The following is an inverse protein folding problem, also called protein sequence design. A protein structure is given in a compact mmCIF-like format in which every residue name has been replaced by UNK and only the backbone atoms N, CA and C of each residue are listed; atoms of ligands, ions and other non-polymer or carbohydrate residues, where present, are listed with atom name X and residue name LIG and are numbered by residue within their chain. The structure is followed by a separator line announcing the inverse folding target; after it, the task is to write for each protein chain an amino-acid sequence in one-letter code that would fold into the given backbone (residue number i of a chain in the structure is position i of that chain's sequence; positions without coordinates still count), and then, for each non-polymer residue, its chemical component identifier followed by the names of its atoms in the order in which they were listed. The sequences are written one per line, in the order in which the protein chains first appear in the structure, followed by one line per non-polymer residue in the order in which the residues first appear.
data_IF_982333479994
#
_entry.id   IF_982333479994
#
_cell.length_a   1.000
_cell.length_b   1.000
_cell.length_c   1.000
_cell.angle_alpha   90.00
_cell.angle_beta   90.00
_cell.angle_gamma   90.00
#
_symmetry.space_group_name_H-M   'P 1'
#
loop_
_entity.id
_entity.type
_entity.pdbx_description
1 polymer ?
#
# COMPACT_ATOMS: atom_id res chain seq x y z
N UNK A 1 0.38 -32.25 -23.08
CA UNK A 1 2.04 -32.20 -23.14
C UNK A 1 3.02 -32.30 -24.09
N UNK A 2 2.66 -33.24 -24.95
CA UNK A 2 3.18 -33.02 -26.21
C UNK A 2 3.68 -32.29 -27.16
N UNK A 3 2.25 -31.40 -27.28
CA UNK A 3 2.30 -30.45 -28.19
C UNK A 3 3.45 -28.96 -27.51
N UNK A 4 3.09 -29.22 -26.05
CA UNK A 4 4.35 -28.26 -25.54
C UNK A 4 5.93 -28.62 -25.80
N UNK A 5 5.90 -30.01 -25.90
CA UNK A 5 7.50 -30.36 -25.73
C UNK A 5 8.19 -30.48 -27.20
N UNK A 6 6.96 -30.60 -28.33
CA UNK A 6 7.38 -30.07 -29.77
C UNK A 6 7.31 -28.80 -30.26
N UNK A 7 6.94 -28.06 -28.88
CA UNK A 7 6.99 -26.76 -30.06
C UNK A 7 5.73 -26.25 -30.41
N UNK A 8 4.75 -27.46 -30.86
CA UNK A 8 3.45 -26.88 -31.67
C UNK A 8 2.80 -26.14 -30.40
N UNK A 9 2.98 -26.07 -29.80
CA UNK A 9 1.85 -24.57 -28.74
C UNK A 9 3.16 -24.28 -27.76
N UNK A 10 3.36 -22.58 -27.89
CA UNK A 10 4.41 -22.23 -27.28
C UNK A 10 3.99 -22.01 -25.39
N UNK A 11 4.73 -22.43 -24.38
CA UNK A 11 4.45 -21.95 -22.84
C UNK A 11 4.28 -21.02 -22.81
N UNK A 12 2.94 -20.91 -21.95
CA UNK A 12 2.73 -19.10 -21.52
C UNK A 12 2.09 -19.50 -20.10
N UNK A 13 2.41 -19.76 -19.35
CA UNK A 13 1.80 -20.33 -18.02
C UNK A 13 2.84 -19.56 -16.89
N UNK A 14 2.05 -18.91 -16.04
CA UNK A 14 2.83 -18.09 -14.80
C UNK A 14 2.73 -18.70 -13.54
N UNK A 15 3.27 -19.01 -12.99
CA UNK A 15 3.47 -18.88 -11.67
C UNK A 15 2.12 -18.26 -10.98
N UNK A 16 1.28 -19.24 -10.01
CA UNK A 16 0.28 -18.69 -8.95
C UNK A 16 1.00 -18.91 -7.42
N UNK A 17 2.25 -19.47 -7.10
CA UNK A 17 2.44 -19.45 -6.09
C UNK A 17 3.87 -19.55 -5.61
N UNK A 18 4.69 -18.92 -5.17
CA UNK A 18 5.90 -19.32 -4.94
C UNK A 18 6.54 -20.36 -5.04
N UNK A 19 7.56 -20.70 -5.81
CA UNK A 19 8.19 -21.94 -5.25
C UNK A 19 9.48 -21.85 -4.40
N UNK A 20 9.57 -22.42 -3.01
CA UNK A 20 10.95 -21.57 -2.52
C UNK A 20 11.63 -22.61 -2.52
N UNK A 21 13.25 -22.18 -2.30
CA UNK A 21 14.22 -23.23 -2.34
C UNK A 21 13.97 -24.01 -1.05
N UNK A 22 13.66 -23.44 0.14
CA UNK A 22 13.50 -24.43 1.35
C UNK A 22 11.95 -24.39 2.19
N UNK A 23 11.72 -25.21 2.63
CA UNK A 23 9.92 -24.94 3.16
C UNK A 23 10.00 -24.36 4.58
N UNK A 24 11.29 -24.32 4.82
CA UNK A 24 11.74 -23.28 6.62
C UNK A 24 12.08 -21.77 5.56
N UNK A 25 11.57 -21.63 4.53
CA UNK A 25 12.08 -20.24 3.72
C UNK A 25 10.51 -19.33 3.85
N UNK A 26 9.63 -19.94 3.87
CA UNK A 26 8.13 -20.04 3.40
C UNK A 26 7.54 -19.21 5.08
N UNK A 27 6.82 -17.78 5.18
CA UNK A 27 6.36 -17.26 6.48
C UNK A 27 5.76 -17.15 7.49
N UNK A 28 5.36 -18.64 6.83
CA UNK A 28 4.32 -19.52 7.89
C UNK A 28 5.19 -20.84 7.99
N UNK A 29 6.26 -20.95 8.04
CA UNK A 29 6.72 -22.28 8.48
C UNK A 29 7.25 -22.37 10.24
N UNK A 30 7.06 -21.39 10.81
CA UNK A 30 6.90 -21.45 12.58
C UNK A 30 5.99 -21.63 12.86
N UNK A 31 4.63 -21.00 12.08
CA UNK A 31 3.48 -21.20 12.85
C UNK A 31 2.62 -22.43 12.28
N UNK A 32 2.77 -23.10 11.14
CA UNK A 32 2.20 -24.13 10.80
C UNK A 32 2.78 -25.76 11.12
N UNK A 33 2.08 -26.95 11.64
CA UNK A 33 0.36 -26.65 11.66
C UNK A 33 -0.33 -26.39 12.92
N UNK A 34 0.69 -25.53 13.62
CA UNK A 34 0.16 -25.25 14.88
C UNK A 34 0.18 -26.11 15.85
N UNK A 35 0.01 -25.26 17.17
CA UNK A 35 -0.01 -25.94 18.57
C UNK A 35 -1.34 -26.20 19.34
N UNK A 36 -2.08 -27.16 20.37
CA UNK A 36 -2.71 -27.13 21.32
C UNK A 36 -3.70 -26.63 20.25
N UNK A 37 -4.27 -27.68 18.98
CA UNK A 37 -5.59 -27.05 18.01
C UNK A 37 -5.82 -25.74 17.68
N UNK A 38 -4.88 -24.79 17.46
CA UNK A 38 -4.87 -23.33 17.00
C UNK A 38 -3.68 -23.00 16.53
N UNK A 39 -3.92 -22.59 15.17
CA UNK A 39 -3.07 -21.52 14.10
C UNK A 39 -2.89 -20.62 13.78
N UNK A 40 -1.92 -19.50 14.36
CA UNK A 40 -1.65 -18.75 14.40
C UNK A 40 -1.43 -18.34 13.11
N UNK A 41 -1.63 -16.97 12.30
CA UNK A 41 -1.27 -16.84 10.79
C UNK A 41 -0.32 -15.62 11.57
N UNK A 42 0.74 -15.34 12.33
CA UNK A 42 1.30 -14.87 12.53
C UNK A 42 2.10 -13.74 11.65
N UNK A 43 2.35 -14.29 10.60
CA UNK A 43 2.83 -13.38 9.13
C UNK A 43 2.43 -12.13 8.68
N UNK A 44 0.65 -12.29 9.29
CA UNK A 44 0.18 -11.22 8.39
C UNK A 44 -0.28 -11.39 6.97
N UNK A 45 -0.46 -9.97 6.41
CA UNK A 45 0.01 -9.93 5.41
C UNK A 45 1.10 -10.26 4.33
N UNK A 46 2.04 -10.56 4.85
CA UNK A 46 3.16 -11.44 4.18
C UNK A 46 2.98 -12.85 4.37
N UNK A 47 2.30 -12.92 2.67
CA UNK A 47 2.45 -14.49 2.70
C UNK A 47 2.64 -14.70 1.19
N UNK A 48 3.46 -15.43 1.22
CA UNK A 48 4.28 -15.81 -0.33
C UNK A 48 4.72 -14.96 -0.65
N UNK A 49 5.06 -14.68 -2.25
CA UNK A 49 6.13 -13.84 -2.63
C UNK A 49 6.07 -12.57 -2.08
N UNK A 50 4.88 -12.05 -1.13
CA UNK A 50 4.71 -10.69 -0.06
C UNK A 50 5.84 -10.67 1.01
N UNK A 51 6.23 -12.13 1.45
CA UNK A 51 7.33 -12.38 2.49
C UNK A 51 8.53 -12.23 1.29
N UNK A 52 8.39 -13.14 0.79
CA UNK A 52 9.68 -13.06 0.55
C UNK A 52 10.98 -12.18 -0.45
N UNK A 53 9.87 -11.21 -1.36
CA UNK A 53 10.40 -9.72 -2.08
C UNK A 53 10.51 -8.95 -0.82
N UNK A 54 9.58 -9.05 -0.06
CA UNK A 54 9.59 -8.02 1.33
C UNK A 54 10.53 -8.01 2.21
N UNK A 55 11.35 -8.93 2.61
CA UNK A 55 12.67 -9.45 4.13
C UNK A 55 13.47 -10.21 2.80
N UNK A 56 13.53 -10.21 0.93
CA UNK A 56 14.65 -10.43 0.41
C UNK A 56 15.29 -11.92 0.68
N UNK A 57 14.47 -12.97 0.44
CA UNK A 57 14.73 -14.27 1.05
C UNK A 57 14.36 -14.85 -0.55
N UNK A 58 15.09 -15.82 -1.14
CA UNK A 58 14.79 -15.94 -2.38
C UNK A 58 14.19 -17.05 -2.82
N UNK A 59 13.93 -17.09 -3.54
CA UNK A 59 12.56 -17.62 -4.09
C UNK A 59 13.55 -19.14 -4.87
N UNK A 60 13.76 -20.41 -5.43
CA UNK A 60 13.50 -20.90 -6.26
C UNK A 60 13.02 -20.88 -8.01
N UNK A 61 11.54 -20.15 -7.72
CA UNK A 61 11.16 -19.56 -8.89
C UNK A 61 10.11 -18.84 -8.05
N UNK A 62 10.37 -17.34 -8.60
CA UNK A 62 9.18 -16.60 -7.79
C UNK A 62 7.66 -16.64 -8.42
N UNK A 63 6.97 -16.12 -7.52
CA UNK A 63 5.00 -16.13 -8.19
C UNK A 63 5.30 -15.04 -9.91
N UNK A 64 4.87 -15.70 -10.26
CA UNK A 64 4.48 -14.87 -11.63
C UNK A 64 5.60 -15.39 -12.51
N UNK A 65 6.61 -15.75 -12.50
CA UNK A 65 7.41 -16.41 -13.15
C UNK A 65 7.05 -17.65 -14.01
N UNK A 66 7.55 -17.83 -15.07
CA UNK A 66 6.90 -18.87 -16.67
C UNK A 66 8.19 -18.50 -17.74
N UNK A 67 8.26 -19.09 -18.48
CA UNK A 67 9.57 -18.96 -19.56
C UNK A 67 8.53 -19.66 -20.97
N UNK A 68 8.76 -19.05 -22.20
CA UNK A 68 8.09 -19.24 -23.41
C UNK A 68 9.48 -19.49 -24.26
N UNK A 69 9.31 -20.21 -25.53
CA UNK A 69 9.79 -20.15 -26.58
C UNK A 69 10.00 -19.06 -27.47
N UNK A 70 9.32 -18.28 -27.19
CA UNK A 70 9.98 -16.69 -27.75
C UNK A 70 10.43 -15.64 -26.94
N UNK A 71 11.08 -14.49 -27.17
CA UNK A 71 11.12 -13.75 -26.35
C UNK A 71 10.30 -12.46 -26.19
N UNK A 72 9.93 -11.72 -25.22
CA UNK A 72 8.89 -10.24 -25.30
C UNK A 72 9.82 -9.11 -24.54
N UNK A 73 9.75 -8.24 -25.43
CA UNK A 73 10.40 -6.92 -24.73
C UNK A 73 9.06 -6.31 -24.18
N UNK A 74 9.03 -5.71 -22.80
CA UNK A 74 8.37 -4.26 -22.63
C UNK A 74 9.00 -2.99 -22.38
N UNK A 75 8.35 -2.06 -22.75
CA UNK A 75 8.61 -0.71 -23.41
C UNK A 75 7.42 0.28 -22.84
N UNK A 76 7.82 1.52 -23.04
CA UNK A 76 6.82 2.89 -22.95
C UNK A 76 5.57 2.59 -21.65
N UNK A 77 6.00 2.52 -20.99
CA UNK A 77 4.83 2.15 -19.70
C UNK A 77 4.67 4.01 -19.40
N UNK A 78 3.40 4.33 -19.52
CA UNK A 78 2.96 5.59 -18.85
C UNK A 78 1.89 5.11 -18.04
N UNK A 79 1.67 6.34 -16.85
CA UNK A 79 0.75 6.36 -16.00
C UNK A 79 0.01 7.58 -15.62
N UNK A 80 -0.95 7.81 -15.80
CA UNK A 80 -2.30 8.23 -15.75
C UNK A 80 -2.77 8.50 -14.34
N UNK A 81 -3.00 9.21 -13.22
CA UNK A 81 -4.21 9.79 -12.32
C UNK A 81 -5.68 10.13 -13.09
N UNK A 82 -6.14 8.94 -12.75
CA UNK A 82 -8.15 9.15 -13.11
C UNK A 82 -8.91 9.76 -12.27
N UNK A 83 -8.57 9.74 -11.19
CA UNK A 83 -9.21 10.58 -9.93
C UNK A 83 -8.00 10.30 -8.85
N UNK A 84 -8.93 11.30 -7.57
CA UNK A 84 -7.79 11.49 -6.48
C UNK A 84 -7.50 10.11 -5.87
N UNK A 85 -7.73 8.51 -6.35
CA UNK A 85 -7.48 7.10 -5.73
C UNK A 85 -7.22 6.62 -6.83
N UNK A 86 -7.43 6.74 -8.25
CA UNK A 86 -7.33 5.21 -9.29
C UNK A 86 -6.15 6.24 -10.13
N UNK A 87 -5.75 5.21 -10.95
CA UNK A 87 -4.70 5.45 -12.42
C UNK A 87 -5.35 4.43 -13.54
N UNK A 88 -4.81 4.66 -14.81
CA UNK A 88 -4.43 3.89 -15.74
C UNK A 88 -3.19 3.47 -16.05
N UNK A 89 -2.55 2.73 -16.73
CA UNK A 89 -1.12 2.14 -16.94
C UNK A 89 -1.92 1.96 -18.23
N UNK A 90 -0.62 2.59 -18.97
CA UNK A 90 -0.18 1.47 -20.52
C UNK A 90 0.98 1.40 -20.89
N UNK A 91 1.28 0.20 -21.45
CA UNK A 91 2.84 -0.16 -21.59
C UNK A 91 2.63 -0.83 -22.86
N UNK A 92 3.53 -0.43 -23.81
CA UNK A 92 4.15 -1.07 -25.06
C UNK A 92 4.61 -2.68 -24.98
N UNK A 93 3.76 -4.18 -25.23
CA UNK A 93 4.44 -5.26 -25.38
C UNK A 93 4.88 -5.63 -27.10
N UNK A 94 6.17 -6.55 -26.81
CA UNK A 94 6.29 -6.40 -28.09
C UNK A 94 7.08 -8.05 -28.18
N UNK A 95 6.68 -8.82 -28.93
CA UNK A 95 7.29 -10.22 -29.51
C UNK A 95 8.22 -9.81 -30.24
N UNK A 96 9.32 -10.17 -29.50
CA UNK A 96 10.98 -10.24 -29.90
C UNK A 96 11.75 -11.04 -30.86
N UNK A 97 10.81 -12.66 -30.33
CA UNK A 97 11.50 -14.01 -31.11
C UNK A 97 11.39 -13.92 -32.39
N UNK A 98 11.83 -15.12 -32.68
CA UNK A 98 11.09 -15.92 -34.49
C UNK A 98 9.63 -16.47 -33.76
N UNK A 99 9.09 -16.73 -33.00
CA UNK A 99 7.72 -17.56 -32.29
C UNK A 99 6.88 -16.94 -32.23
N UNK A 100 5.56 -17.42 -32.76
CA UNK A 100 4.63 -16.66 -31.99
C UNK A 100 4.02 -17.31 -30.23
N UNK A 101 3.27 -16.49 -29.54
CA UNK A 101 3.70 -16.76 -28.29
C UNK A 101 2.33 -15.92 -27.46
N UNK A 102 2.29 -16.40 -26.32
CA UNK A 102 1.45 -15.14 -25.25
C UNK A 102 2.65 -14.69 -24.22
N UNK A 103 2.13 -13.44 -23.74
CA UNK A 103 3.31 -12.77 -22.45
C UNK A 103 2.22 -12.17 -21.74
N UNK A 104 1.75 -12.68 -20.30
CA UNK A 104 1.20 -12.08 -19.01
C UNK A 104 2.12 -10.74 -18.92
N UNK A 105 1.48 -9.49 -19.26
CA UNK A 105 2.34 -8.29 -18.41
C UNK A 105 1.39 -8.23 -16.94
N UNK A 106 2.22 -8.13 -15.95
CA UNK A 106 1.78 -8.28 -14.80
C UNK A 106 2.31 -6.78 -13.90
N UNK A 107 1.42 -6.18 -13.61
CA UNK A 107 1.78 -4.93 -13.40
C UNK A 107 1.68 -5.15 -11.38
N UNK A 108 2.04 -4.26 -10.49
CA UNK A 108 2.63 -4.29 -9.28
C UNK A 108 2.45 -2.90 -8.96
N UNK A 109 1.80 -2.95 -7.74
CA UNK A 109 1.90 -1.40 -6.78
C UNK A 109 2.75 -1.88 -6.15
N UNK A 110 4.07 -0.86 -5.75
CA UNK A 110 4.88 -0.62 -4.55
C UNK A 110 4.40 0.41 -3.75
N UNK A 111 4.05 0.64 -2.69
CA UNK A 111 3.58 1.97 -2.07
C UNK A 111 4.87 2.30 -1.38
N UNK A 112 5.28 3.96 -0.99
CA UNK A 112 5.83 4.38 -0.15
C UNK A 112 5.40 3.87 1.41
N UNK A 113 6.61 4.34 2.68
CA UNK A 113 6.15 4.33 3.91
C UNK A 113 4.82 4.99 4.45
N UNK A 114 3.84 4.02 4.91
CA UNK A 114 2.87 4.80 5.59
C UNK A 114 2.43 4.05 6.60
N UNK A 115 1.15 4.57 7.00
CA UNK A 115 1.08 4.32 8.72
C UNK A 115 0.80 2.76 8.85
N UNK A 116 0.88 1.51 7.82
CA UNK A 116 1.17 0.52 7.83
C UNK A 116 1.65 -0.45 7.35
N UNK A 117 2.09 -0.99 7.76
CA UNK A 117 3.34 -2.09 7.23
C UNK A 117 2.75 -2.92 6.02
N UNK A 118 3.47 -2.76 4.48
CA UNK A 118 2.60 -2.93 3.55
C UNK A 118 4.10 -4.03 2.89
N UNK A 119 3.89 -5.50 2.28
CA UNK A 119 4.37 -5.65 1.21
C UNK A 119 5.49 -4.45 0.37
N UNK A 120 6.38 -5.16 0.09
CA UNK A 120 7.32 -4.44 -1.21
C UNK A 120 6.61 -4.00 -2.20
N UNK A 121 5.82 -4.95 -2.77
CA UNK A 121 5.04 -4.78 -3.56
C UNK A 121 3.70 -5.95 -3.81
N UNK A 122 2.91 -5.54 -4.45
CA UNK A 122 1.60 -6.41 -4.97
C UNK A 122 1.05 -6.62 -5.96
N UNK A 123 0.29 -7.51 -6.59
CA UNK A 123 0.29 -7.30 -7.60
C UNK A 123 -1.49 -6.97 -7.89
N UNK A 124 -1.55 -5.82 -8.96
CA UNK A 124 -3.16 -5.18 -8.85
C UNK A 124 -3.53 -5.51 -10.32
N UNK A 125 -2.69 -5.90 -11.06
CA UNK A 125 -3.39 -6.38 -13.04
C UNK A 125 -2.55 -7.06 -13.17
N UNK A 126 -3.22 -7.77 -14.19
CA UNK A 126 -2.26 -8.36 -15.38
C UNK A 126 -3.28 -8.63 -16.55
N UNK A 127 -2.49 -8.58 -17.28
CA UNK A 127 -3.34 -9.05 -19.23
C UNK A 127 -2.49 -10.18 -19.86
N UNK A 128 -3.46 -10.85 -20.13
CA UNK A 128 -2.21 -11.53 -21.31
C UNK A 128 -2.91 -11.53 -22.96
N UNK A 129 -1.87 -10.76 -23.44
CA UNK A 129 -1.60 -10.84 -24.83
C UNK A 129 -0.90 -11.90 -25.81
N UNK A 130 -1.56 -12.47 -26.62
CA UNK A 130 -1.11 -13.32 -27.95
C UNK A 130 -0.01 -11.79 -29.16
N UNK A 131 0.65 -12.28 -29.22
CA UNK A 131 1.82 -11.75 -30.60
C UNK A 131 2.17 -12.54 -31.49
N UNK A 132 2.00 -12.60 -32.82
CA UNK A 132 3.21 -13.04 -33.67
C UNK A 132 4.58 -12.44 -33.74
N UNK A 133 5.48 -13.04 -34.05
CA UNK A 133 7.03 -12.71 -34.32
C UNK A 133 6.85 -11.20 -34.58
N UNK A 134 7.95 -10.30 -34.40
CA UNK A 134 7.69 -8.87 -34.45
C UNK A 134 6.55 -7.81 -34.06
N UNK A 135 5.32 -8.79 -34.06
CA UNK A 135 4.36 -8.03 -33.71
C UNK A 135 4.43 -7.12 -31.97
N UNK A 136 3.72 -5.82 -32.31
CA UNK A 136 3.53 -5.07 -31.01
C UNK A 136 2.28 -4.68 -31.01
N UNK A 137 1.94 -4.86 -29.43
CA UNK A 137 0.50 -4.50 -28.52
C UNK A 137 0.72 -3.21 -27.60
N UNK A 138 0.18 -2.10 -27.74
CA UNK A 138 0.07 -1.76 -26.27
C UNK A 138 -1.27 -2.25 -25.81
N UNK A 139 -0.94 -2.43 -24.18
CA UNK A 139 -1.57 -3.13 -23.58
C UNK A 139 -2.45 -2.03 -22.23
N UNK A 140 -3.41 -1.63 -21.89
CA UNK A 140 -4.16 -0.82 -20.86
C UNK A 140 -4.65 -1.27 -19.58
N UNK A 141 -4.38 -0.83 -18.74
CA UNK A 141 -4.93 -1.65 -17.17
C UNK A 141 -5.87 -0.50 -16.51
N UNK A 142 -6.80 -0.47 -16.25
CA UNK A 142 -7.19 0.41 -14.95
C UNK A 142 -7.10 -0.06 -13.58
N UNK A 143 -6.34 1.12 -12.89
CA UNK A 143 -6.34 0.55 -11.41
C UNK A 143 -7.23 1.37 -10.73
N UNK A 144 -8.24 0.78 -10.25
CA UNK A 144 -9.50 1.47 -8.94
C UNK A 144 -8.65 1.69 -7.53
N UNK A 145 -9.41 2.12 -6.60
CA UNK A 145 -8.75 2.66 -5.45
C UNK A 145 -8.59 1.29 -4.71
N UNK A 146 -8.86 0.26 -4.90
CA UNK A 146 -8.56 -1.22 -4.43
C UNK A 146 -7.01 -1.05 -4.63
N UNK A 147 -6.43 -0.81 -5.85
CA UNK A 147 -5.32 -1.23 -6.29
C UNK A 147 -4.16 -0.43 -5.34
N UNK A 148 -4.75 0.81 -4.51
CA UNK A 148 -3.75 1.82 -3.85
C UNK A 148 -4.40 1.07 -2.77
N UNK A 149 -5.14 0.71 -1.97
CA UNK A 149 -5.55 0.75 -0.77
C UNK A 149 -5.27 -0.33 -0.14
N UNK A 150 -5.29 0.26 1.42
CA UNK A 150 -5.04 -0.90 2.74
C UNK A 150 -6.54 -0.95 3.64
N UNK A 151 -6.54 -2.50 4.10
CA UNK A 151 -7.35 -2.13 5.20
C UNK A 151 -7.08 -1.42 6.43
N UNK A 152 -7.80 -0.30 6.66
CA UNK A 152 -7.72 0.57 7.96
C UNK A 152 -8.38 -0.71 9.18
N UNK A 153 -7.20 -0.91 10.44
CA UNK A 153 -8.17 -1.78 11.56
C UNK A 153 -9.38 -1.12 12.49
N UNK A 154 -8.45 -0.01 12.17
CA UNK A 154 -9.09 1.48 13.16
C UNK A 154 -10.60 1.75 12.56
N UNK A 155 -10.49 2.32 11.22
CA UNK A 155 -11.53 2.18 10.86
C UNK A 155 -12.40 0.78 10.15
N UNK A 156 -11.99 0.03 10.02
CA UNK A 156 -12.80 -1.03 9.49
C UNK A 156 -13.22 -0.89 8.16
N UNK A 157 -12.69 -0.20 7.32
CA UNK A 157 -12.46 0.05 5.89
C UNK A 157 -11.07 -0.24 5.20
N UNK A 158 -11.39 -0.06 3.57
CA UNK A 158 -10.28 0.45 2.90
C UNK A 158 -9.92 1.73 2.46
N UNK A 159 -8.66 2.14 2.74
CA UNK A 159 -8.61 3.51 2.58
C UNK A 159 -7.23 3.52 1.50
N UNK A 160 -7.22 4.78 0.91
CA UNK A 160 -5.93 4.65 0.37
C UNK A 160 -5.48 6.24 0.34
N UNK A 161 -4.16 6.03 0.97
CA UNK A 161 -3.55 7.29 1.69
C UNK A 161 -2.54 8.25 0.65
N UNK A 162 -2.89 9.54 0.64
CA UNK A 162 -2.17 10.37 -0.50
C UNK A 162 -0.93 9.86 -0.24
N UNK A 163 -0.41 10.06 -1.25
CA UNK A 163 1.29 9.98 -1.48
C UNK A 163 1.70 9.61 -2.84
N UNK A 164 2.57 9.05 -3.14
CA UNK A 164 3.76 8.69 -4.43
C UNK A 164 3.69 6.64 -4.19
N UNK A 165 2.73 6.51 -5.25
CA UNK A 165 2.89 5.25 -5.73
C UNK A 165 3.61 4.98 -6.67
N UNK A 166 4.52 4.13 -6.70
CA UNK A 166 5.43 3.23 -7.61
C UNK A 166 4.49 2.16 -8.61
N UNK A 167 4.49 2.28 -9.68
CA UNK A 167 3.78 1.32 -10.95
C UNK A 167 4.51 0.36 -11.37
N UNK A 168 4.53 -0.70 -11.52
CA UNK A 168 5.83 -1.43 -11.76
C UNK A 168 4.96 -2.69 -12.65
N UNK A 169 6.08 -2.75 -13.77
CA UNK A 169 5.79 -3.86 -14.85
C UNK A 169 7.00 -4.70 -14.36
N UNK A 170 6.59 -6.22 -13.95
CA UNK A 170 7.65 -7.12 -13.90
C UNK A 170 7.68 -8.64 -14.67
N UNK A 171 8.35 -9.11 -14.85
CA UNK A 171 8.50 -9.81 -15.45
C UNK A 171 7.67 -11.57 -14.00
N UNK A 172 8.23 -11.12 -13.10
CA UNK A 172 8.06 -12.41 -11.89
C UNK A 172 7.81 -11.21 -10.68
N UNK A 173 7.14 -11.38 -10.28
CA UNK A 173 7.19 -10.90 -8.34
C UNK A 173 8.69 -10.18 -7.91
N UNK A 174 9.90 -10.94 -8.40
CA UNK A 174 11.02 -10.30 -8.09
C UNK A 174 11.53 -9.66 -8.67
N UNK A 175 11.37 -9.57 -10.28
CA UNK A 175 12.09 -8.92 -11.55
C UNK A 175 11.45 -7.51 -11.86
N UNK A 176 11.48 -6.21 -11.46
CA UNK A 176 10.96 -5.39 -12.07
C UNK A 176 11.57 -5.21 -13.43
N UNK A 177 11.13 -4.54 -14.54
CA UNK A 177 11.13 -4.51 -15.83
C UNK A 177 11.03 -2.49 -16.03
N UNK A 178 9.84 -2.33 -15.93
CA UNK A 178 10.14 -0.84 -16.15
C UNK A 178 9.29 -0.71 -14.43
N UNK A 179 9.50 0.85 -14.26
CA UNK A 179 8.75 1.51 -13.02
C UNK A 179 8.62 3.30 -13.67
N UNK A 180 7.09 3.05 -12.50
CA UNK A 180 7.20 4.97 -12.84
C UNK A 180 6.30 5.20 -11.60
N UNK A 181 6.58 6.34 -11.08
CA UNK A 181 5.71 6.62 -9.95
C UNK A 181 4.22 7.48 -10.29
N UNK A 182 3.38 7.20 -9.65
CA UNK A 182 2.10 8.41 -9.52
C UNK A 182 1.67 8.60 -8.35
N UNK A 183 1.31 10.01 -8.19
CA UNK A 183 1.10 10.74 -7.37
C UNK A 183 -0.69 10.85 -6.89
N UNK A 184 -1.23 10.32 -5.78
CA UNK A 184 -2.53 10.25 -5.31
C UNK A 184 -2.97 10.84 -4.34
N UNK A 185 -3.88 11.83 -4.38
CA UNK A 185 -4.12 12.36 -3.32
C UNK A 185 -5.32 11.84 -2.26
N UNK A 186 -5.37 10.54 -2.89
CA UNK A 186 -6.04 9.35 -1.63
C UNK A 186 -7.54 9.86 -0.90
N UNK A 187 -8.04 8.99 -0.42
CA UNK A 187 -8.87 9.40 0.70
C UNK A 187 -8.51 8.81 2.51
N UNK A 188 -7.71 9.42 3.33
CA UNK A 188 -7.93 9.34 4.39
C UNK A 188 -9.72 9.77 5.03
N UNK A 189 -10.14 8.79 5.53
CA UNK A 189 -11.26 9.57 6.32
C UNK A 189 -10.89 9.92 7.89
N UNK A 190 -11.60 11.00 7.75
CA UNK A 190 -11.21 11.75 8.99
C UNK A 190 -11.78 11.22 10.49
N UNK A 191 -10.86 10.92 11.34
CA UNK A 191 -11.29 9.90 12.25
C UNK A 191 -11.75 10.78 13.16
N UNK A 192 -12.96 10.48 13.99
CA UNK A 192 -13.21 10.95 15.47
C UNK A 192 -12.30 10.64 16.47
N UNK A 193 -11.63 12.43 16.67
CA UNK A 193 -11.18 12.73 18.13
C UNK A 193 -11.78 12.09 19.10
N UNK A 194 -10.80 11.62 20.30
CA UNK A 194 -11.73 11.00 21.52
C UNK A 194 -10.25 12.00 22.59
N UNK A 195 -10.65 11.19 23.84
CA UNK A 195 -9.66 11.97 24.91
C UNK A 195 -8.45 10.46 24.78
N UNK A 196 -8.62 9.66 23.87
CA UNK A 196 -7.55 8.54 23.72
C UNK A 196 -6.63 8.86 22.72
N UNK A 197 -6.88 9.68 22.06
CA UNK A 197 -6.00 10.54 20.51
C UNK A 197 -5.18 11.03 21.40
N UNK A 198 -4.07 10.92 20.43
CA UNK A 198 -2.55 11.75 20.65
C UNK A 198 -2.43 12.98 20.78
N UNK A 199 -1.68 13.71 21.46
CA UNK A 199 -1.57 15.73 21.15
C UNK A 199 -1.20 15.76 19.45
N UNK A 200 -0.71 14.77 18.34
CA UNK A 200 0.16 15.26 17.54
C UNK A 200 -1.39 14.76 16.64
N UNK A 201 -2.67 13.95 17.03
CA UNK A 201 -3.55 13.56 16.06
C UNK A 201 -4.43 14.52 16.51
N UNK A 202 -4.64 15.38 17.12
CA UNK A 202 -5.43 16.47 17.45
C UNK A 202 -4.87 17.85 16.86
N UNK A 203 -3.49 17.69 16.60
CA UNK A 203 -3.39 18.97 15.60
C UNK A 203 -3.14 18.96 14.78
N UNK A 204 -2.94 17.39 13.84
CA UNK A 204 -2.89 17.28 12.42
C UNK A 204 -4.41 16.93 11.59
N UNK A 205 -5.41 17.05 12.90
CA UNK A 205 -6.97 17.04 12.66
C UNK A 205 -7.07 17.99 11.41
N UNK A 206 -7.54 17.96 10.53
CA UNK A 206 -8.13 18.46 8.89
C UNK A 206 -9.12 19.44 9.35
N UNK A 207 -10.15 18.45 10.10
CA UNK A 207 -11.61 19.87 10.30
C UNK A 207 -11.58 20.53 11.85
N UNK A 208 -10.35 20.25 12.77
CA UNK A 208 -10.19 20.88 14.64
C UNK A 208 -8.88 21.06 14.75
N UNK A 209 -7.70 20.95 14.11
CA UNK A 209 -6.38 21.18 14.68
C UNK A 209 -5.83 22.37 14.57
N UNK A 210 -6.32 23.63 13.48
CA UNK A 210 -5.72 25.00 13.48
C UNK A 210 -6.52 25.09 14.52
N UNK A 211 -7.86 25.18 14.68
CA UNK A 211 -8.45 25.82 16.04
C UNK A 211 -7.56 25.27 17.39
N UNK A 212 -7.77 23.71 17.44
CA UNK A 212 -6.78 23.44 18.56
C UNK A 212 -5.59 24.16 18.86
N UNK A 213 -4.63 23.93 17.62
CA UNK A 213 -3.49 24.43 17.76
C UNK A 213 -3.22 25.94 18.21
N UNK A 214 -4.50 27.22 17.92
CA UNK A 214 -4.84 28.21 18.60
C UNK A 214 -5.19 28.21 19.69
N UNK A 215 -5.70 27.36 20.32
CA UNK A 215 -6.41 27.19 21.67
C UNK A 215 -5.12 27.16 22.45
N UNK A 216 -4.12 26.22 22.37
CA UNK A 216 -3.03 25.55 22.78
C UNK A 216 -2.09 27.11 22.93
N UNK A 217 -1.82 27.98 21.88
CA UNK A 217 -1.43 29.10 22.21
C UNK A 217 -1.54 29.94 22.82
N UNK A 218 -3.12 29.98 22.94
CA UNK A 218 -3.94 30.88 23.40
C UNK A 218 -3.59 30.58 25.15
N UNK A 219 -3.18 29.41 25.41
CA UNK A 219 -3.09 28.70 26.56
C UNK A 219 -1.78 29.18 27.81
N UNK A 220 -0.61 29.65 26.72
CA UNK A 220 0.92 29.56 26.84
C UNK A 220 0.91 30.91 27.86
N UNK A 221 1.55 30.95 29.23
CA UNK A 221 1.66 32.22 29.99
C UNK A 221 1.76 33.12 29.68
N UNK A 222 3.12 33.85 28.69
CA UNK A 222 4.00 34.37 27.92
C UNK A 222 3.80 35.24 27.01
N UNK A 223 2.60 34.53 26.05
CA UNK A 223 2.91 35.50 25.22
C UNK A 223 3.88 35.42 23.69
N UNK A 224 4.99 34.68 24.57
CA UNK A 224 6.60 34.62 23.65
C UNK A 224 6.82 33.48 23.17
N UNK A 225 5.89 32.14 22.70
CA UNK A 225 5.34 30.87 22.59
C UNK A 225 5.67 31.67 20.55
N UNK A 226 6.62 31.26 20.23
CA UNK A 226 7.14 31.46 18.58
C UNK A 226 6.33 29.97 18.26
N UNK A 227 6.16 29.92 16.82
CA UNK A 227 6.23 28.51 16.43
C UNK A 227 6.96 27.28 16.77
N UNK A 228 8.80 27.87 17.41
CA UNK A 228 9.66 27.08 17.87
C UNK A 228 9.11 26.17 19.29
N UNK A 229 8.71 27.40 20.10
CA UNK A 229 8.65 26.31 21.05
C UNK A 229 7.36 25.68 21.45
N UNK A 230 6.30 26.13 20.44
CA UNK A 230 5.02 25.08 20.23
C UNK A 230 5.03 23.92 19.68
N UNK A 231 6.67 23.71 18.60
CA UNK A 231 7.08 22.60 18.11
C UNK A 231 7.74 21.34 19.23
N UNK A 232 8.85 22.35 19.59
CA UNK A 232 9.25 21.86 20.98
C UNK A 232 7.99 20.85 21.83
N UNK A 233 7.20 21.88 22.66
CA UNK A 233 6.23 21.16 23.38
C UNK A 233 5.57 19.84 22.42
N UNK A 234 5.55 20.31 20.99
CA UNK A 234 4.38 19.29 20.50
C UNK A 234 5.56 17.72 19.97
N UNK A 235 7.29 17.91 19.84
CA UNK A 235 7.83 17.32 19.78
C UNK A 235 7.98 16.26 21.34
N UNK A 236 7.97 16.97 22.61
CA UNK A 236 8.23 16.19 23.73
C UNK A 236 6.54 15.32 23.81
N UNK A 237 5.18 15.85 23.95
CA UNK A 237 3.96 15.55 24.31
C UNK A 237 2.69 14.55 22.65
N UNK A 238 3.55 15.29 21.85
CA UNK A 238 2.76 14.41 21.04
C UNK A 238 2.04 13.16 20.77
N UNK A 239 2.46 12.24 21.38
CA UNK A 239 2.85 10.93 21.07
C UNK A 239 1.74 10.68 22.63
N UNK A 240 1.84 12.01 23.92
CA UNK A 240 0.91 11.15 24.90
C UNK A 240 -0.64 11.60 24.35
N UNK A 241 -1.52 10.71 25.09
CA UNK A 241 -3.24 10.71 25.16
C UNK A 241 -3.81 11.71 25.60
N UNK A 242 -4.46 12.26 24.68
CA UNK A 242 -5.09 14.20 25.39
C UNK A 242 -5.66 13.24 26.99
N UNK A 243 -5.97 12.42 27.37
CA UNK A 243 -6.46 11.91 28.31
C UNK A 243 -5.12 12.51 29.43
N UNK A 244 -4.26 12.32 29.50
CA UNK A 244 -3.31 12.44 30.22
C UNK A 244 -2.87 13.55 29.94
N UNK A 245 -2.95 14.29 29.33
CA UNK A 245 -2.94 16.00 29.27
C UNK A 245 -3.64 16.49 30.21
N UNK A 246 -5.19 16.32 30.01
CA UNK A 246 -6.06 16.97 30.88
C UNK A 246 -5.88 16.15 32.42
N UNK A 247 -5.42 15.30 32.62
CA UNK A 247 -5.01 14.93 34.07
C UNK A 247 -4.01 15.54 34.60
N UNK A 248 -2.77 15.65 33.70
CA UNK A 248 -1.89 16.88 33.55
C UNK A 248 -2.60 18.38 34.19
N UNK A 249 -3.05 18.65 33.35
CA UNK A 249 -3.67 20.11 33.91
C UNK A 249 -4.68 20.32 34.96
N UNK A 250 -5.67 18.95 35.42
CA UNK A 250 -6.57 19.11 36.41
C UNK A 250 -7.77 19.92 36.16
N UNK A 251 -8.12 20.97 37.02
CA UNK A 251 -9.34 21.80 37.01
C UNK A 251 -8.59 23.01 35.49
N UNK A 252 -7.93 23.15 35.32
CA UNK A 252 -7.48 24.31 34.21
C UNK A 252 -7.50 23.48 33.11
N UNK A 253 -8.20 22.25 33.01
CA UNK A 253 -8.69 21.18 31.65
C UNK A 253 -9.33 21.91 30.57
N UNK A 254 -9.48 22.50 29.44
CA UNK A 254 -10.46 22.89 28.64
C UNK A 254 -11.42 21.88 28.37
N UNK A 255 -11.91 21.03 29.27
CA UNK A 255 -12.80 19.89 29.01
C UNK A 255 -14.15 19.80 27.53
N UNK A 256 -14.66 21.45 28.36
CA UNK A 256 -16.03 21.68 27.69
C UNK A 256 -15.57 22.18 25.94
N UNK A 257 -14.23 22.33 26.08
CA UNK A 257 -13.87 23.26 24.58
C UNK A 257 -13.42 21.77 23.74
N UNK A 258 -12.75 20.76 24.36
CA UNK A 258 -12.06 19.43 24.24
C UNK A 258 -13.76 18.66 23.60
N UNK A 259 -14.65 18.75 24.44
CA UNK A 259 -15.62 17.58 24.29
C UNK A 259 -16.68 18.73 22.81
N UNK A 260 -16.36 19.75 22.45
CA UNK A 260 -17.21 20.58 21.32
C UNK A 260 -16.59 20.49 19.82
N UNK A 261 -14.95 20.40 19.74
CA UNK A 261 -14.26 19.55 19.07
C UNK A 261 -14.46 18.52 18.56
N UNK A 262 -14.47 17.31 19.68
CA UNK A 262 -14.98 16.38 19.16
C UNK A 262 -16.15 15.75 18.54
N UNK A 263 -17.12 16.13 18.89
CA UNK A 263 -18.78 16.35 18.32
C UNK A 263 -18.43 17.17 16.78
N UNK A 264 -17.27 17.61 16.47
CA UNK A 264 -16.85 18.45 15.03
C UNK A 264 -16.22 17.56 14.09
N UNK A 265 -15.96 16.67 14.71
CA UNK A 265 -14.88 14.71 14.23
C UNK A 265 -15.70 14.05 13.78
N UNK A 266 -16.51 13.91 14.40
CA UNK A 266 -17.59 12.79 14.06
C UNK A 266 -17.97 12.25 12.79
N UNK A 267 -17.54 11.27 12.27
CA UNK A 267 -18.07 11.51 10.96
C UNK A 267 -19.58 11.42 10.34
N UNK A 268 -20.34 12.27 9.35
CA UNK A 268 -21.61 12.55 9.32
C UNK A 268 -22.21 10.95 8.58
N UNK A 269 -22.96 10.21 9.17
CA UNK A 269 -23.51 9.10 9.32
C UNK A 269 -24.01 9.40 7.69
N UNK A 270 -23.76 9.68 6.82
CA UNK A 270 -24.27 9.47 5.59
C UNK A 270 -23.73 8.91 3.95
N UNK A 271 -23.46 7.90 4.17
CA UNK A 271 -22.87 7.15 3.15
C UNK A 271 -23.66 5.58 3.02
N UNK A 272 -24.83 5.18 2.65
CA UNK A 272 -25.19 3.81 2.47
C UNK A 272 -24.55 3.63 0.91
#
# INVERSE_FOLDING_TARGET
LADLLFGAVNPSGRLAETIPVRLADTASYVNFPGEQGHVRYGEGVMVGYRWHETVAVPARYPFGYGLSYTTFAVADLTVEATGDDSARATVTVSNTGDRPGSEVVQLYIAAADGPVRRPVRELRAFSKVYLQPAETRTVAMELDARAFAYWDVEQQDWVVAPGTYAVQICRDAATVALEVAVTLAGHLPVRELTLESTVQEWCTHPAVGAEFLAQVAAASPDGQGGADATADLLQMVGSMPMQTVVNMLGAAAPVAALTRLMARTRPTTDRL
#
